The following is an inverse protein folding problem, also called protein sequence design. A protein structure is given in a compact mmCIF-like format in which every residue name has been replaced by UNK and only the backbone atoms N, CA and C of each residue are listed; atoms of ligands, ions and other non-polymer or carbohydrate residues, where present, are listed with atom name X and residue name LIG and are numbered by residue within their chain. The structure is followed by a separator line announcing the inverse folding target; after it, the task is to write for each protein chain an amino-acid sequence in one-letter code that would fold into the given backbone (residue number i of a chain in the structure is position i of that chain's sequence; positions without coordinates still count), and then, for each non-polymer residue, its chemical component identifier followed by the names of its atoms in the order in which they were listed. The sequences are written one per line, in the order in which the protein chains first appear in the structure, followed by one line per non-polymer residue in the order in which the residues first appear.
data_IF_727408126543
#
_entry.id   IF_727408126543
#
_cell.length_a   1.000
_cell.length_b   1.000
_cell.length_c   1.000
_cell.angle_alpha   90.00
_cell.angle_beta   90.00
_cell.angle_gamma   90.00
#
_symmetry.space_group_name_H-M   'P 1'
#
loop_
_entity.id
_entity.type
_entity.pdbx_description
1 polymer ?
#
# COMPACT_ATOMS: atom_id res chain seq x y z
N UNK A 1 2.61 -13.86 -5.23
CA UNK A 1 3.66 -13.04 -4.82
C UNK A 1 2.69 -11.22 -3.93
N UNK A 2 2.76 -10.67 -4.60
CA UNK A 2 2.15 -9.29 -3.88
C UNK A 2 0.45 -9.83 -2.50
N UNK A 3 -0.09 -10.95 -3.19
CA UNK A 3 -0.74 -11.29 -1.97
C UNK A 3 -0.10 -12.35 -0.82
N UNK A 4 0.39 -12.87 -1.25
CA UNK A 4 1.05 -13.76 0.02
C UNK A 4 2.10 -12.33 0.93
N UNK A 5 2.40 -11.14 0.61
CA UNK A 5 2.61 -10.21 0.92
C UNK A 5 1.65 -9.07 1.66
N UNK A 6 0.75 -8.98 0.93
CA UNK A 6 -0.46 -8.08 1.26
C UNK A 6 -2.03 -9.16 1.46
N UNK A 7 -2.01 -9.89 2.57
CA UNK A 7 -3.69 -10.18 2.53
C UNK A 7 -4.69 -9.22 2.45
N UNK A 8 -4.39 -8.07 2.72
CA UNK A 8 -5.38 -6.81 3.01
C UNK A 8 -5.60 -6.84 1.52
N UNK A 9 -5.45 -7.61 0.13
CA UNK A 9 -5.42 -7.01 -1.16
C UNK A 9 -6.47 -7.69 -1.53
N UNK A 10 -7.29 -9.08 -0.61
CA UNK A 10 -8.65 -9.95 -1.04
C UNK A 10 -9.74 -8.89 -0.49
N UNK A 11 -9.92 -7.66 0.16
CA UNK A 11 -10.59 -6.32 0.44
C UNK A 11 -11.12 -6.48 -1.26
N UNK A 12 -10.17 -6.29 -1.92
CA UNK A 12 -10.16 -5.83 -3.26
C UNK A 12 -11.59 -7.12 -4.04
N UNK A 13 -12.43 -6.80 -4.16
CA UNK A 13 -14.15 -8.03 -5.08
C UNK A 13 -13.48 -8.31 -6.20
N UNK A 14 -12.58 -8.00 -7.16
CA UNK A 14 -12.74 -8.59 -8.38
C UNK A 14 -11.03 -8.80 -8.52
N UNK A 15 -10.93 -10.10 -9.13
CA UNK A 15 -9.58 -10.63 -9.31
C UNK A 15 -8.41 -10.22 -10.15
N UNK A 16 -7.59 -10.62 -9.29
CA UNK A 16 -5.69 -9.60 -9.78
C UNK A 16 -5.31 -10.85 -11.32
N UNK A 17 -5.22 -10.41 -12.29
CA UNK A 17 -4.89 -10.53 -13.65
C UNK A 17 -3.71 -10.25 -14.15
N UNK A 18 -3.61 -8.86 -13.58
CA UNK A 18 -2.26 -7.60 -14.73
C UNK A 18 -2.06 -6.92 -13.54
N UNK A 19 -1.29 -6.22 -14.20
CA UNK A 19 -0.55 -4.57 -13.29
C UNK A 19 -1.77 -3.54 -13.57
N UNK A 20 -2.39 -3.61 -14.79
CA UNK A 20 -4.21 -2.78 -14.58
C UNK A 20 -5.08 -3.04 -13.02
N UNK A 21 -5.15 -3.92 -12.90
CA UNK A 21 -6.10 -4.88 -11.70
C UNK A 21 -5.31 -4.42 -10.28
N UNK A 22 -3.69 -4.66 -10.19
CA UNK A 22 -3.41 -3.95 -9.38
C UNK A 22 -3.19 -3.11 -8.85
N UNK A 23 -3.56 -1.27 -10.11
CA UNK A 23 -3.87 -0.39 -9.86
C UNK A 23 -4.96 -0.11 -9.66
N UNK A 24 -5.80 -0.60 -10.16
CA UNK A 24 -7.61 -0.78 -10.06
C UNK A 24 -7.87 -1.11 -8.39
N UNK A 25 -7.15 -2.17 -8.02
CA UNK A 25 -7.06 -2.57 -6.13
C UNK A 25 -6.42 -1.37 -5.70
N UNK A 26 -5.32 -0.99 -5.75
CA UNK A 26 -4.92 0.02 -5.21
C UNK A 26 -5.67 1.54 -5.03
N UNK A 27 -6.13 1.49 -6.21
CA UNK A 27 -7.30 3.50 -6.33
C UNK A 27 -8.27 2.97 -5.49
N UNK A 28 -8.76 1.86 -5.32
CA UNK A 28 -10.58 0.88 -4.31
C UNK A 28 -9.90 1.31 -3.05
N UNK A 29 -8.56 0.69 -2.29
CA UNK A 29 -8.45 0.18 -1.63
C UNK A 29 -8.15 1.74 -0.45
N UNK A 30 -7.41 2.32 -1.28
CA UNK A 30 -6.80 3.69 -0.47
C UNK A 30 -8.06 4.22 -0.16
N UNK A 31 -9.31 4.10 -0.11
CA UNK A 31 -11.12 4.70 0.95
C UNK A 31 -10.61 4.12 2.24
N UNK A 32 -9.98 2.30 2.40
CA UNK A 32 -9.81 1.82 3.75
C UNK A 32 -8.58 2.56 4.68
N UNK A 33 -8.03 3.36 3.62
CA UNK A 33 -6.94 4.64 4.29
C UNK A 33 -7.34 5.85 4.74
N UNK A 34 -8.35 6.12 4.63
CA UNK A 34 -9.20 7.68 4.59
C UNK A 34 -8.28 8.30 3.09
N UNK A 35 -7.49 7.90 2.73
CA UNK A 35 -6.40 8.92 1.34
C UNK A 35 -7.90 9.35 0.51
N UNK A 36 -8.25 10.57 0.65
CA UNK A 36 -8.72 11.52 -0.58
C UNK A 36 -8.04 11.62 -1.94
N UNK A 37 -9.19 11.99 -2.91
CA UNK A 37 -8.21 11.97 -4.35
C UNK A 37 -7.20 12.74 -4.58
N UNK A 38 -7.24 13.94 -3.90
CA UNK A 38 -6.05 15.13 -3.64
C UNK A 38 -4.68 13.92 -3.05
N UNK A 39 -4.66 12.81 -2.08
CA UNK A 39 -3.47 12.27 -1.79
C UNK A 39 -3.19 11.31 -3.18
N UNK A 40 -3.90 10.55 -3.44
CA UNK A 40 -3.93 9.76 -4.96
C UNK A 40 -3.05 10.51 -6.33
N UNK A 41 -3.64 11.60 -6.67
CA UNK A 41 -3.39 12.08 -7.28
C UNK A 41 -1.88 13.45 -7.38
N UNK A 42 -1.66 13.63 -6.35
CA UNK A 42 -0.04 13.70 -5.83
C UNK A 42 0.85 12.83 -5.62
N UNK A 43 0.76 11.67 -5.48
CA UNK A 43 1.19 10.27 -5.52
C UNK A 43 1.57 9.53 -6.41
N UNK A 44 0.67 9.46 -7.74
CA UNK A 44 0.74 9.30 -9.04
C UNK A 44 1.56 10.33 -9.61
N UNK A 45 1.42 11.47 -9.37
CA UNK A 45 2.00 12.45 -10.06
C UNK A 45 3.55 12.50 -9.72
N UNK A 46 4.03 11.86 -8.63
CA UNK A 46 5.23 12.05 -7.97
C UNK A 46 6.19 10.73 -7.88
N UNK A 47 5.41 9.56 -8.32
CA UNK A 47 6.15 8.04 -8.14
C UNK A 47 5.36 7.29 -9.25
N UNK A 48 4.33 7.96 -10.16
CA UNK A 48 3.73 7.32 -10.99
C UNK A 48 2.81 6.36 -10.57
N UNK A 49 1.72 6.22 -11.27
CA UNK A 49 0.44 5.51 -11.10
C UNK A 49 0.30 3.56 -10.53
N UNK A 50 1.61 2.86 -11.23
CA UNK A 50 1.65 1.73 -10.49
C UNK A 50 2.17 1.65 -9.48
N UNK A 51 3.24 2.68 -9.01
CA UNK A 51 3.70 2.91 -7.87
C UNK A 51 3.15 3.78 -6.21
N UNK A 52 2.47 4.02 -7.29
CA UNK A 52 1.25 4.80 -6.22
C UNK A 52 0.10 3.62 -5.39
N UNK A 53 -0.26 2.80 -6.60
CA UNK A 53 -0.99 1.72 -6.54
C UNK A 53 -0.51 0.94 -5.30
N UNK A 54 0.93 0.21 -5.46
CA UNK A 54 1.11 -0.37 -4.49
C UNK A 54 2.01 0.12 -3.33
N UNK A 55 1.85 1.16 -3.53
CA UNK A 55 2.40 2.20 -1.44
C UNK A 55 0.77 1.79 -1.22
N UNK A 56 -0.22 2.39 -1.79
CA UNK A 56 -1.69 1.92 -1.15
C UNK A 56 -1.79 0.60 -0.47
N UNK A 57 -1.29 -0.60 -1.23
CA UNK A 57 -1.39 -1.71 -0.70
C UNK A 57 -0.62 -2.25 0.16
N UNK A 58 1.14 -1.31 0.05
CA UNK A 58 1.95 -2.00 1.09
C UNK A 58 1.57 -1.14 3.13
N UNK A 59 0.92 0.18 2.52
CA UNK A 59 0.52 1.04 3.68
C UNK A 59 -0.72 0.37 4.39
N UNK A 60 -1.73 -0.07 3.60
CA UNK A 60 -3.04 -0.58 4.18
C UNK A 60 -2.54 -1.96 5.06
N UNK A 61 -1.62 -2.97 4.07
CA UNK A 61 -1.38 -4.30 4.79
C UNK A 61 -0.29 -4.01 6.26
N UNK A 62 0.68 -2.55 6.50
CA UNK A 62 1.32 -2.04 7.09
C UNK A 62 0.18 -1.75 8.54
N UNK A 63 -0.64 -0.96 8.15
CA UNK A 63 -1.75 -0.58 9.17
C UNK A 63 -2.75 -1.68 9.66
N UNK A 64 -2.85 -2.57 9.07
CA UNK A 64 -3.84 -3.78 9.62
C UNK A 64 -2.95 -4.84 10.25
N UNK A 65 -1.69 -5.17 9.92
CA UNK A 65 -0.65 -5.47 10.80
C UNK A 65 -0.78 -4.79 12.12
N UNK A 66 -0.80 -3.49 12.14
CA UNK A 66 -0.38 -2.39 13.71
C UNK A 66 -1.53 -2.29 14.17
N UNK A 67 -3.01 -2.79 13.63
CA UNK A 67 -4.13 -2.88 14.42
C UNK A 67 -4.11 -4.02 15.21
N UNK A 68 -3.76 -4.98 13.78
CA UNK A 68 -4.02 -6.37 14.57
C UNK A 68 -2.80 -7.00 15.21
N UNK A 69 -2.00 -6.07 15.68
CA UNK A 69 -1.08 -6.61 17.00
C UNK A 69 -1.58 -5.79 18.15
N UNK A 70 -2.11 -4.40 18.32
CA UNK A 70 -2.74 -3.88 19.30
C UNK A 70 -1.95 -2.83 19.92
N UNK A 71 -1.14 -2.42 18.75
CA UNK A 71 -0.32 -1.21 19.14
C UNK A 71 -0.50 -0.02 18.38
N UNK A 72 -1.37 -0.04 17.64
CA UNK A 72 -1.75 1.16 16.61
C UNK A 72 -0.94 2.39 16.53
N UNK A 73 0.05 2.45 16.37
CA UNK A 73 1.29 3.25 16.18
C UNK A 73 0.68 4.12 15.07
N UNK A 74 0.06 3.39 13.58
CA UNK A 74 -0.51 4.55 12.66
C UNK A 74 -1.99 5.17 13.12
N UNK A 75 -2.08 6.35 13.43
CA UNK A 75 -2.70 7.02 13.67
C UNK A 75 -3.85 7.92 12.53
N UNK A 76 -2.84 8.03 11.40
CA UNK A 76 -3.39 8.35 10.49
C UNK A 76 -3.04 7.95 8.97
N UNK A 77 -3.74 6.65 8.29
CA UNK A 77 -2.81 6.02 7.46
C UNK A 77 -2.82 6.46 6.25
N UNK A 78 -4.06 7.96 6.21
CA UNK A 78 -3.70 8.27 4.51
C UNK A 78 -2.58 9.38 4.80
N UNK A 79 -2.37 10.06 6.22
CA UNK A 79 -1.89 10.70 6.20
C UNK A 79 0.16 10.14 6.09
N UNK A 80 0.06 8.46 6.88
CA UNK A 80 1.23 8.36 6.06
C UNK A 80 2.00 7.09 5.21
N UNK A 81 0.16 7.09 4.05
CA UNK A 81 0.54 7.00 3.02
C UNK A 81 1.00 8.07 1.78
N UNK A 82 1.28 9.24 2.26
CA UNK A 82 1.19 10.82 1.51
C UNK A 82 3.16 10.36 2.12
N UNK A 83 3.06 10.39 3.47
CA UNK A 83 4.79 9.77 3.72
C UNK A 83 5.67 8.93 2.95
N UNK A 84 4.92 7.82 3.08
CA UNK A 84 5.39 6.61 2.45
C UNK A 84 5.82 7.04 0.51
N UNK A 85 4.76 7.65 0.04
CA UNK A 85 4.80 7.88 -1.34
C UNK A 85 6.19 9.12 -1.80
N UNK A 86 6.11 9.80 -0.68
CA UNK A 86 7.42 11.24 -0.55
C UNK A 86 8.82 10.13 -0.43
N UNK A 87 8.69 9.07 0.80
CA UNK A 87 10.11 8.54 0.78
C UNK A 87 10.49 7.48 -0.41
N UNK A 88 9.44 6.90 -0.87
CA UNK A 88 9.84 6.28 -2.41
C UNK A 88 9.97 7.18 -3.79
N UNK A 89 9.98 8.14 -3.47
CA UNK A 89 10.33 9.06 -4.71
C UNK A 89 11.19 9.47 -4.08
N UNK A 90 12.00 9.65 -2.51
CA UNK A 90 13.17 10.28 -2.57
C UNK A 90 14.12 9.16 -2.50
N UNK A 91 13.90 7.73 -2.72
CA UNK A 91 14.84 6.33 -3.17
C UNK A 91 15.16 5.89 -1.35
N UNK A 92 14.57 6.40 -0.60
CA UNK A 92 14.37 6.10 0.44
C UNK A 92 13.52 4.57 1.48
N UNK A 93 13.18 4.15 0.26
CA UNK A 93 12.17 2.91 0.55
C UNK A 93 12.39 2.51 -1.03
N UNK A 94 13.11 1.27 -1.04
CA UNK A 94 12.36 0.53 -2.30
C UNK A 94 10.96 -0.37 -1.59
N UNK A 95 10.09 -0.92 -2.81
CA UNK A 95 8.82 -0.94 -2.44
C UNK A 95 8.90 -2.70 -2.71
N UNK A 96 9.61 -2.99 -3.94
CA UNK A 96 10.10 -4.41 -3.93
C UNK A 96 11.08 -5.06 -2.56
N UNK A 97 11.97 -4.27 -2.09
CA UNK A 97 12.34 -4.85 -0.86
C UNK A 97 11.69 -4.73 0.11
N UNK A 98 10.72 -3.54 0.60
CA UNK A 98 9.38 -4.01 1.44
C UNK A 98 8.63 -5.14 1.72
N UNK A 99 8.32 -5.03 0.22
CA UNK A 99 7.52 -6.45 -0.30
C UNK A 99 7.82 -7.78 0.16
N UNK A 100 9.21 -7.70 -0.14
CA UNK A 100 9.56 -8.98 0.03
C UNK A 100 9.94 -9.35 1.41
N UNK A 101 10.64 -8.55 2.22
CA UNK A 101 10.41 -8.54 3.72
C UNK A 101 9.20 -8.54 4.27
N UNK A 102 8.12 -8.29 4.26
CA UNK A 102 6.97 -8.40 4.14
C UNK A 102 5.95 -10.17 3.96
N UNK A 103 6.55 -10.13 3.09
CA UNK A 103 6.29 -11.74 2.83
C UNK A 103 7.11 -12.66 3.28
N UNK A 104 8.52 -13.11 3.87
CA UNK A 104 9.04 -13.19 4.38
C UNK A 104 8.93 -13.32 5.96
N UNK A 105 7.93 -12.18 6.31
CA UNK A 105 7.92 -12.02 7.96
C UNK A 105 6.65 -13.32 8.04
N UNK A 106 5.91 -13.61 6.79
CA UNK A 106 4.82 -14.01 6.88
C UNK A 106 5.01 -15.97 6.33
N UNK A 107 6.07 -15.98 5.96
CA UNK A 107 6.09 -17.54 5.30
C UNK A 107 6.97 -18.14 6.97
N UNK A 108 7.34 -17.41 8.04
CA UNK A 108 7.89 -18.18 9.23
C UNK A 108 7.38 -18.34 10.64
#
# INVERSE_FOLDING_TARGET
MILEACPTLSDYPEPIEDVSDIVAAGRYLRGSLGANESAWNEAVAEIGLVRAAVTVIYVLQLYDDDVSSGEGRIKNPGGYFRAMARLVKAGKIDLSVELLAMRRRRMS
#
